data_IF_326474614484
#
_entry.id   IF_326474614484
#
_cell.length_a   1.000
_cell.length_b   1.000
_cell.length_c   1.000
_cell.angle_alpha   90.00
_cell.angle_beta   90.00
_cell.angle_gamma   90.00
#
_symmetry.space_group_name_H-M   'P 1'
#
loop_
_entity.id
_entity.type
_entity.pdbx_description
1 polymer ?
#
# COMPACT_ATOMS: atom_id res chain seq x y z
N UNK A 1 3.07 -9.69 -4.30
CA UNK A 1 1.56 -10.16 -3.92
C UNK A 1 1.17 -8.53 -4.37
N UNK A 2 0.33 -8.72 -5.63
CA UNK A 2 -0.59 -7.07 -5.93
C UNK A 2 -1.95 -7.69 -6.16
N UNK A 3 -2.96 -6.83 -6.36
CA UNK A 3 -4.32 -7.16 -7.22
C UNK A 3 -5.06 -7.91 -5.63
N UNK A 4 -5.82 -8.92 -6.14
CA UNK A 4 -6.52 -10.02 -5.18
C UNK A 4 -5.98 -10.09 -4.10
N UNK A 5 -4.87 -9.99 -3.50
CA UNK A 5 -4.34 -10.16 -2.45
C UNK A 5 -4.37 -9.43 -1.84
N UNK A 6 -4.15 -8.01 -2.40
CA UNK A 6 -4.44 -6.86 -1.32
C UNK A 6 -5.37 -5.88 -1.43
N UNK A 7 -6.16 -5.56 -2.76
CA UNK A 7 -7.51 -5.58 -2.42
C UNK A 7 -8.53 -6.50 -3.14
N UNK A 8 -9.22 -7.26 -2.63
CA UNK A 8 -10.17 -8.05 -2.86
C UNK A 8 -11.09 -7.60 -4.13
N UNK A 9 -11.60 -6.75 -3.34
CA UNK A 9 -12.79 -5.79 -3.70
C UNK A 9 -13.10 -5.05 -5.06
N UNK A 10 -11.39 -4.60 -5.14
CA UNK A 10 -11.29 -4.43 -6.69
C UNK A 10 -12.00 -2.98 -6.94
N UNK A 11 -12.89 -2.40 -6.38
CA UNK A 11 -13.56 -1.48 -6.97
C UNK A 11 -12.37 -0.08 -6.77
N UNK A 12 -13.05 0.52 -8.15
CA UNK A 12 -12.13 1.76 -8.30
C UNK A 12 -13.13 2.97 -8.66
N UNK A 13 -13.33 3.74 -8.01
CA UNK A 13 -14.26 5.11 -7.73
C UNK A 13 -13.37 6.23 -8.14
N UNK A 14 -11.97 6.14 -8.10
CA UNK A 14 -11.52 7.54 -7.95
C UNK A 14 -11.45 8.33 -6.10
N UNK A 15 -12.41 7.85 -6.04
CA UNK A 15 -12.29 8.12 -4.37
C UNK A 15 -11.45 7.17 -3.38
N UNK A 16 -11.03 7.64 -2.03
CA UNK A 16 -10.17 7.42 -1.41
C UNK A 16 -11.12 7.28 -0.28
N UNK A 17 -12.10 5.75 -0.11
CA UNK A 17 -12.80 5.52 0.86
C UNK A 17 -12.21 4.36 1.76
N UNK A 18 -13.27 3.75 2.50
CA UNK A 18 -12.80 2.99 3.38
C UNK A 18 -11.98 1.58 2.95
N UNK A 19 -12.72 1.28 1.82
CA UNK A 19 -11.95 0.12 0.87
C UNK A 19 -10.47 0.17 0.28
N UNK A 20 -10.14 1.47 -0.16
CA UNK A 20 -8.79 1.65 -0.62
C UNK A 20 -7.88 2.55 0.40
N UNK A 21 -8.32 2.73 1.60
CA UNK A 21 -7.56 2.55 2.81
C UNK A 21 -7.27 1.37 3.53
N UNK A 22 -8.17 0.25 3.64
CA UNK A 22 -7.82 -0.55 3.68
C UNK A 22 -6.92 -1.40 2.70
N UNK A 23 -6.72 -1.19 1.41
CA UNK A 23 -5.95 -1.74 0.55
C UNK A 23 -4.47 -1.53 0.87
N UNK A 24 -4.51 -0.20 0.95
CA UNK A 24 -3.21 0.56 1.42
C UNK A 24 -2.67 0.08 2.87
N UNK A 25 -3.83 -0.33 3.72
CA UNK A 25 -3.39 -1.05 5.15
C UNK A 25 -2.36 -2.35 4.83
N UNK A 26 -3.17 -3.59 4.43
CA UNK A 26 -2.46 -4.80 3.67
C UNK A 26 -1.25 -4.21 2.55
N UNK A 27 -0.96 -3.19 1.69
CA UNK A 27 -0.07 -3.62 1.49
C UNK A 27 1.14 -2.98 2.37
N UNK A 28 0.85 -2.22 2.86
CA UNK A 28 1.73 -1.52 3.81
C UNK A 28 1.96 -3.00 4.76
N UNK A 29 1.18 -3.20 5.37
CA UNK A 29 1.57 -4.83 6.03
C UNK A 29 2.62 -6.05 5.19
N UNK A 30 1.97 -6.32 3.81
CA UNK A 30 2.77 -6.89 2.94
C UNK A 30 4.81 -6.64 3.06
N UNK A 31 4.73 -4.89 2.70
CA UNK A 31 5.90 -4.54 2.85
C UNK A 31 6.29 -3.87 3.87
N UNK A 32 6.00 -4.28 4.96
CA UNK A 32 6.27 -3.90 6.15
C UNK A 32 7.99 -3.50 6.83
N UNK A 33 8.93 -4.09 6.03
CA UNK A 33 10.24 -4.15 5.91
C UNK A 33 10.58 -2.86 5.04
N UNK A 34 9.86 -2.44 4.32
CA UNK A 34 10.54 -1.30 3.38
C UNK A 34 9.39 0.15 3.55
N UNK A 35 8.11 -0.46 4.43
CA UNK A 35 7.44 0.89 4.63
C UNK A 35 7.12 1.33 6.19
N UNK A 36 6.97 0.27 6.69
CA UNK A 36 6.39 0.72 8.08
C UNK A 36 7.84 0.89 9.50
N UNK A 37 8.46 -0.57 9.18
CA UNK A 37 10.12 -0.25 9.76
C UNK A 37 10.83 0.41 10.38
N UNK A 38 11.38 0.92 8.63
CA UNK A 38 11.94 2.42 8.62
C UNK A 38 11.49 3.73 9.59
N UNK A 39 10.37 3.71 9.25
CA UNK A 39 9.47 4.89 10.03
C UNK A 39 9.18 4.70 10.99
N UNK A 40 9.36 3.64 11.78
CA UNK A 40 9.12 3.13 13.54
C UNK A 40 7.32 2.94 13.67
N UNK A 41 7.25 2.59 12.70
CA UNK A 41 5.61 2.28 12.80
C UNK A 41 5.48 0.61 12.94
N UNK A 42 4.57 0.14 13.79
CA UNK A 42 4.28 -0.87 14.31
C UNK A 42 2.93 -1.60 13.46
N UNK A 43 1.63 -0.69 13.12
CA UNK A 43 0.65 -1.14 12.32
C UNK A 43 0.49 -0.51 10.67
N UNK A 44 -0.39 -0.72 10.16
CA UNK A 44 -0.02 0.02 8.86
C UNK A 44 -1.16 1.33 9.14
N UNK A 45 -1.38 2.06 8.66
CA UNK A 45 -2.04 3.33 8.70
C UNK A 45 -2.95 3.44 7.42
N UNK A 46 -2.80 2.79 6.33
CA UNK A 46 -3.98 2.95 5.18
C UNK A 46 -3.58 4.45 4.32
N UNK A 47 -2.47 5.18 4.75
CA UNK A 47 -1.95 6.18 4.89
C UNK A 47 -1.19 6.65 3.22
N UNK A 48 -1.08 6.79 2.08
CA UNK A 48 0.14 7.07 1.37
C UNK A 48 0.82 7.63 1.02
N UNK A 49 1.74 7.90 2.06
CA UNK A 49 2.53 8.59 2.95
C UNK A 49 3.80 8.78 1.82
N UNK A 50 5.00 8.94 2.09
CA UNK A 50 6.64 8.94 1.45
C UNK A 50 6.84 7.68 1.16
N UNK A 51 6.73 6.74 2.13
CA UNK A 51 7.67 5.60 2.31
C UNK A 51 6.40 4.05 1.32
N UNK A 52 4.75 4.48 1.58
CA UNK A 52 4.23 3.75 0.36
C UNK A 52 4.52 4.26 -1.08
N UNK A 53 4.60 5.44 -0.85
CA UNK A 53 4.37 6.02 -2.93
C UNK A 53 6.06 5.92 -3.33
N UNK A 54 7.57 5.47 -2.36
CA UNK A 54 8.43 5.44 -2.48
C UNK A 54 8.46 3.68 -3.06
N UNK A 55 7.91 2.17 -2.51
CA UNK A 55 7.29 1.58 -2.59
C UNK A 55 6.91 1.49 -3.85
N UNK A 56 5.47 2.01 -4.30
CA UNK A 56 4.52 1.78 -5.27
C UNK A 56 5.40 2.06 -6.52
N UNK A 57 6.21 3.55 -6.62
CA UNK A 57 6.35 3.98 -7.80
C UNK A 57 7.82 2.67 -7.99
N UNK A 58 9.27 2.28 -6.99
CA UNK A 58 10.25 1.11 -7.00
C UNK A 58 9.46 -0.56 -7.92
N UNK A 59 7.94 -0.97 -7.60
CA UNK A 59 7.17 -1.59 -8.01
C UNK A 59 6.94 -1.60 -9.51
N UNK A 60 6.47 -0.41 -10.21
CA UNK A 60 5.71 0.02 -11.29
C UNK A 60 7.26 0.26 -12.31
N UNK A 61 8.12 1.39 -11.75
CA UNK A 61 9.79 1.37 -12.25
C UNK A 61 10.50 0.02 -12.59
N UNK A 62 9.96 -1.13 -12.37
CA UNK A 62 10.84 -2.35 -12.50
C UNK A 62 10.15 -2.84 -13.83
N UNK A 63 8.92 -2.73 -14.20
CA UNK A 63 7.92 -3.19 -15.40
C UNK A 63 8.17 -2.01 -16.78
N UNK A 64 9.62 -1.97 -16.73
CA UNK A 64 10.26 -1.40 -18.17
C UNK A 64 11.20 -2.50 -19.12
#
# INVERSE_FOLDING_TARGET
AQGVEIYPEGIVTGNFLTLTKNAVGRFQEKYASEILIPLGLKTATGFVGSGTRAKINKMMGNER
#
